data_IF_704380423023
#
_entry.id   IF_704380423023
#
_cell.length_a   1.000
_cell.length_b   1.000
_cell.length_c   1.000
_cell.angle_alpha   90.00
_cell.angle_beta   90.00
_cell.angle_gamma   90.00
#
_symmetry.space_group_name_H-M   'P 1'
#
loop_
_entity.id
_entity.type
_entity.pdbx_description
1 polymer ?
#
# COMPACT_ATOMS: atom_id res chain seq x y z
N UNK A 1 -23.60 26.77 -20.24
CA UNK A 1 -24.36 26.82 -19.36
C UNK A 1 -23.71 24.81 -18.08
N UNK A 2 -22.83 25.18 -17.57
CA UNK A 2 -21.56 23.60 -17.70
C UNK A 2 -22.45 23.71 -15.95
N UNK A 3 -23.55 23.20 -15.76
CA UNK A 3 -23.74 22.49 -14.18
C UNK A 3 -22.42 21.62 -13.50
N UNK A 4 -21.93 22.39 -12.57
CA UNK A 4 -20.78 22.29 -11.81
C UNK A 4 -21.50 21.03 -10.92
N UNK A 5 -21.95 20.01 -10.26
CA UNK A 5 -22.43 19.23 -9.55
C UNK A 5 -21.78 18.91 -7.98
N UNK A 6 -21.27 19.99 -7.58
CA UNK A 6 -20.11 19.88 -6.08
C UNK A 6 -21.14 19.14 -5.70
N UNK A 7 -20.27 17.75 -5.76
CA UNK A 7 -20.62 16.68 -4.56
C UNK A 7 -21.12 17.17 -3.10
N UNK A 8 -21.83 18.03 -2.80
CA UNK A 8 -21.53 18.61 -0.99
C UNK A 8 -21.51 17.25 -0.44
N UNK A 9 -20.87 17.13 -0.02
CA UNK A 9 -20.23 16.14 1.20
C UNK A 9 -20.78 16.51 2.37
N UNK A 10 -21.98 15.95 3.11
CA UNK A 10 -23.05 16.28 4.22
C UNK A 10 -21.93 16.00 5.25
N UNK A 11 -21.91 17.10 6.28
CA UNK A 11 -20.87 17.33 7.39
C UNK A 11 -21.19 17.01 8.45
N UNK A 12 -22.42 15.91 8.18
CA UNK A 12 -22.77 15.19 9.21
C UNK A 12 -21.75 13.92 9.21
N UNK A 13 -21.73 13.18 7.71
CA UNK A 13 -20.72 12.03 7.39
C UNK A 13 -19.60 12.20 7.56
N UNK A 14 -18.75 13.08 7.58
CA UNK A 14 -17.34 13.17 7.70
C UNK A 14 -16.65 12.94 9.02
N UNK A 15 -17.37 12.62 10.42
CA UNK A 15 -16.60 12.18 10.90
C UNK A 15 -16.82 10.38 10.98
N UNK A 16 -18.05 9.75 10.50
CA UNK A 16 -18.09 8.28 10.12
C UNK A 16 -17.34 8.59 9.14
N UNK A 17 -16.69 8.94 7.82
CA UNK A 17 -15.64 8.86 7.13
C UNK A 17 -14.15 8.69 8.06
N UNK A 18 -13.98 9.38 8.34
CA UNK A 18 -12.69 9.76 8.88
C UNK A 18 -12.43 8.17 9.79
N UNK A 19 -13.43 7.99 10.70
CA UNK A 19 -13.14 6.56 11.55
C UNK A 19 -13.14 5.28 10.30
N UNK A 20 -13.80 5.60 9.29
CA UNK A 20 -14.07 4.45 8.55
C UNK A 20 -12.67 3.96 7.88
N UNK A 21 -12.03 5.27 7.42
CA UNK A 21 -10.31 5.59 7.09
C UNK A 21 -9.57 5.04 7.78
N UNK A 22 -9.48 5.58 9.08
CA UNK A 22 -8.35 5.08 10.19
C UNK A 22 -8.45 3.67 10.35
N UNK A 23 -9.73 2.96 10.20
CA UNK A 23 -9.88 1.59 10.14
C UNK A 23 -9.75 0.42 9.30
N UNK A 24 -9.52 1.13 7.88
CA UNK A 24 -8.65 1.30 6.53
C UNK A 24 -7.78 1.19 6.86
N UNK A 25 -6.77 2.05 7.39
CA UNK A 25 -5.85 2.14 7.66
C UNK A 25 -5.03 1.28 8.47
N UNK A 26 -5.71 0.96 9.91
CA UNK A 26 -5.15 -0.12 10.86
C UNK A 26 -5.27 -1.75 10.14
N UNK A 27 -6.43 -1.91 9.15
CA UNK A 27 -6.32 -2.93 8.60
C UNK A 27 -5.37 -3.30 7.66
N UNK A 28 -4.62 -2.33 6.97
CA UNK A 28 -3.59 -2.35 5.78
C UNK A 28 -2.43 -2.63 6.65
N UNK A 29 -1.75 -1.56 7.88
CA UNK A 29 -0.72 -1.38 8.65
C UNK A 29 -0.82 -2.89 9.36
N UNK A 30 -1.65 -4.06 9.74
CA UNK A 30 -1.81 -4.92 10.09
C UNK A 30 -1.69 -6.28 8.98
N UNK A 31 -1.73 -6.13 8.17
CA UNK A 31 -1.46 -7.10 7.43
C UNK A 31 -0.57 -7.72 6.48
N UNK A 32 0.57 -7.15 7.02
CA UNK A 32 1.88 -7.63 6.65
C UNK A 32 2.75 -8.39 7.60
N UNK A 33 2.03 -8.06 8.80
CA UNK A 33 2.73 -8.70 9.85
C UNK A 33 1.55 -10.32 9.91
N UNK A 34 0.11 -10.03 9.23
CA UNK A 34 -0.31 -11.46 9.29
C UNK A 34 0.45 -12.35 8.22
N UNK A 35 0.76 -11.85 7.07
CA UNK A 35 1.86 -12.41 6.07
C UNK A 35 2.74 -12.71 6.71
N UNK A 36 3.68 -12.33 7.15
CA UNK A 36 4.38 -13.13 8.12
C UNK A 36 4.39 -14.46 8.91
N UNK A 37 3.41 -14.03 9.32
CA UNK A 37 2.62 -15.65 10.41
C UNK A 37 2.54 -16.61 9.67
N UNK A 38 2.03 -16.42 8.45
CA UNK A 38 1.86 -16.86 7.29
C UNK A 38 2.81 -17.53 6.83
N UNK A 39 3.83 -17.32 6.99
CA UNK A 39 5.45 -17.16 5.85
C UNK A 39 5.98 -18.36 7.62
N UNK A 40 6.08 -18.11 8.36
CA UNK A 40 6.59 -18.78 9.45
C UNK A 40 5.84 -20.12 9.96
N UNK A 41 4.52 -20.33 9.43
CA UNK A 41 3.72 -21.48 9.15
C UNK A 41 4.17 -21.97 8.20
N UNK A 42 4.66 -21.79 7.36
CA UNK A 42 5.34 -22.75 5.92
C UNK A 42 4.43 -22.32 5.02
N UNK A 43 4.27 -21.04 4.48
CA UNK A 43 3.64 -20.59 3.13
C UNK A 43 5.02 -19.50 2.42
N UNK A 44 4.75 -18.97 1.79
CA UNK A 44 5.38 -18.29 1.23
C UNK A 44 4.59 -17.05 0.58
N UNK A 45 5.12 -16.09 0.08
CA UNK A 45 4.42 -14.77 -0.55
C UNK A 45 3.76 -14.52 -1.46
N UNK A 46 4.05 -15.52 -2.42
CA UNK A 46 3.02 -16.24 -4.12
C UNK A 46 1.83 -16.25 -3.46
N UNK A 47 1.80 -17.55 -2.62
CA UNK A 47 0.58 -18.44 -2.05
C UNK A 47 -0.24 -16.93 -1.33
N UNK A 48 0.78 -16.56 -0.51
CA UNK A 48 -0.65 -15.41 0.61
C UNK A 48 -1.18 -14.34 -0.44
N UNK A 49 -0.13 -13.81 -1.48
CA UNK A 49 -0.77 -12.91 -2.27
C UNK A 49 -1.70 -13.37 -3.69
N UNK A 50 -1.60 -14.55 -3.82
CA UNK A 50 -2.44 -15.47 -4.75
C UNK A 50 -3.91 -15.85 -4.19
N UNK A 51 -4.10 -16.12 -2.54
CA UNK A 51 -5.06 -16.25 -1.82
C UNK A 51 -6.03 -15.25 -1.28
N UNK A 52 -5.28 -14.17 -1.09
CA UNK A 52 -5.85 -12.86 -1.02
C UNK A 52 -6.78 -11.74 -2.59
N UNK A 53 -5.64 -12.25 -3.59
CA UNK A 53 -6.62 -11.54 -4.40
C UNK A 53 -7.35 -12.53 -4.93
N UNK A 54 -7.95 -14.29 -5.48
CA UNK A 54 -8.62 -14.61 -5.21
C UNK A 54 -9.90 -14.08 -4.25
N UNK A 55 -9.74 -14.56 -2.74
CA UNK A 55 -10.65 -13.40 -1.93
C UNK A 55 -11.12 -12.37 -2.17
N UNK A 56 -10.56 -11.29 -2.94
CA UNK A 56 -10.86 -10.18 -3.33
C UNK A 56 -11.71 -10.34 -4.37
N UNK A 57 -11.50 -10.94 -5.69
CA UNK A 57 -12.16 -10.97 -6.60
C UNK A 57 -13.43 -11.55 -6.79
N UNK A 58 -13.75 -12.63 -5.71
CA UNK A 58 -15.12 -13.02 -4.79
C UNK A 58 -15.98 -12.09 -4.97
N UNK A 59 -15.08 -11.89 -3.84
CA UNK A 59 -15.92 -10.70 -2.53
C UNK A 59 -16.53 -9.30 -3.16
N UNK A 60 -15.77 -8.73 -4.05
CA UNK A 60 -15.81 -7.55 -4.85
C UNK A 60 -16.27 -7.73 -6.00
N UNK A 61 -16.30 -8.94 -6.53
CA UNK A 61 -17.45 -9.39 -8.06
C UNK A 61 -18.71 -9.72 -7.48
N UNK A 62 -18.84 -10.68 -6.39
CA UNK A 62 -20.44 -10.29 -5.91
C UNK A 62 -21.19 -8.90 -4.96
N UNK A 63 -20.07 -8.22 -4.99
CA UNK A 63 -20.52 -7.23 -4.47
C UNK A 63 -20.77 -6.23 -5.62
N UNK A 64 -19.49 -5.93 -6.90
CA UNK A 64 -20.02 -5.62 -7.61
C UNK A 64 -21.89 -5.95 -8.90
N UNK A 65 -21.63 -7.56 -8.54
CA UNK A 65 -23.05 -7.77 -9.05
C UNK A 65 -24.27 -7.34 -8.18
N UNK A 66 -24.11 -7.32 -6.64
CA UNK A 66 -25.41 -7.13 -6.24
C UNK A 66 -25.57 -5.86 -6.44
N UNK A 67 -24.84 -4.84 -7.02
CA UNK A 67 -25.08 -2.96 -6.79
C UNK A 67 -25.36 -3.03 -8.38
N UNK A 68 -25.28 -3.99 -9.28
CA UNK A 68 -25.39 -3.93 -10.29
C UNK A 68 -24.83 -2.63 -11.09
N UNK A 69 -23.44 -2.93 -10.87
CA UNK A 69 -22.27 -2.08 -11.21
C UNK A 69 -22.11 -2.47 -12.75
N UNK A 70 -21.87 -1.49 -14.00
CA UNK A 70 -21.63 -1.91 -15.17
C UNK A 70 -20.10 -2.56 -15.31
N UNK A 71 -20.54 -3.76 -15.62
CA UNK A 71 -18.96 -4.61 -15.79
C UNK A 71 -18.05 -4.06 -16.58
N UNK A 72 -18.51 -3.49 -17.89
CA UNK A 72 -17.80 -3.39 -18.61
C UNK A 72 -16.55 -1.82 -18.73
N UNK A 73 -15.34 -1.78 -19.03
CA UNK A 73 -14.67 -0.64 -19.07
C UNK A 73 -14.21 -0.67 -20.64
N UNK A 74 -14.13 0.31 -21.32
CA UNK A 74 -14.19 1.40 -22.63
C UNK A 74 -12.04 0.66 -22.59
N UNK A 75 -11.82 0.44 -23.97
CA UNK A 75 -10.52 0.13 -24.00
C UNK A 75 -9.06 0.37 -23.35
N UNK A 76 -9.32 2.14 -23.37
CA UNK A 76 -8.28 2.72 -23.18
C UNK A 76 -8.72 2.78 -20.91
N UNK A 77 -9.74 2.62 -20.50
CA UNK A 77 -9.15 2.09 -19.01
C UNK A 77 -9.32 0.96 -18.82
N UNK A 78 -9.32 -0.17 -19.34
CA UNK A 78 -8.86 -1.55 -19.60
C UNK A 78 -7.34 -1.40 -19.63
N UNK A 79 -6.85 -0.99 -20.70
CA UNK A 79 -5.25 -0.86 -20.54
C UNK A 79 -4.68 0.05 -19.57
N UNK A 80 -5.51 1.31 -18.75
CA UNK A 80 -4.99 1.33 -17.61
C UNK A 80 -5.08 0.86 -16.28
N UNK A 81 -6.02 0.22 -15.86
CA UNK A 81 -5.97 -1.08 -15.28
C UNK A 81 -4.53 -2.00 -15.33
N UNK A 82 -4.54 -2.93 -16.63
CA UNK A 82 -3.06 -3.33 -16.62
C UNK A 82 -2.14 -2.94 -16.36
N UNK A 83 -1.74 -1.80 -16.32
CA UNK A 83 -0.45 -1.05 -15.90
C UNK A 83 -0.61 -0.60 -14.42
N UNK A 84 -1.98 -0.35 -13.72
CA UNK A 84 -2.17 -0.35 -12.41
C UNK A 84 -1.66 -2.04 -12.01
N UNK A 85 -1.94 -2.79 -12.51
CA UNK A 85 -1.99 -4.08 -12.12
C UNK A 85 -0.20 -4.57 -12.07
N UNK A 86 0.71 -3.91 -12.91
CA UNK A 86 2.03 -4.03 -13.10
C UNK A 86 2.70 -3.32 -11.72
N UNK A 87 2.34 -1.85 -11.08
CA UNK A 87 2.62 -1.24 -10.28
C UNK A 87 1.87 -1.80 -9.30
N UNK A 88 0.59 -2.45 -8.91
CA UNK A 88 0.30 -3.23 -7.71
C UNK A 88 0.88 -4.28 -7.88
N UNK A 89 1.36 -5.22 -8.66
CA UNK A 89 2.28 -6.63 -8.62
C UNK A 89 3.60 -5.87 -7.93
N UNK A 90 4.22 -4.99 -8.38
CA UNK A 90 5.48 -4.30 -7.55
C UNK A 90 5.32 -4.18 -6.11
N UNK A 91 4.26 -3.35 -5.79
CA UNK A 91 4.05 -3.39 -4.42
C UNK A 91 3.72 -4.30 -3.88
N UNK A 92 2.46 -5.83 -3.81
CA UNK A 92 2.80 -6.35 -3.59
C UNK A 92 3.21 -7.42 -3.25
N UNK A 93 3.79 -8.05 -4.41
CA UNK A 93 5.32 -8.56 -4.35
C UNK A 93 6.03 -8.28 -3.90
N UNK A 94 6.67 -7.12 -3.78
CA UNK A 94 8.09 -6.46 -3.66
C UNK A 94 7.78 -6.74 -1.55
N UNK A 95 6.42 -6.14 -1.16
CA UNK A 95 6.24 -5.85 0.02
C UNK A 95 6.31 -7.20 1.00
N UNK A 96 5.19 -7.86 0.27
CA UNK A 96 5.08 -9.25 1.03
C UNK A 96 6.31 -9.99 1.05
N UNK A 97 6.55 -9.83 -0.17
CA UNK A 97 8.15 -10.72 -1.06
C UNK A 97 9.55 -10.01 0.26
N UNK A 98 9.48 -9.28 0.92
CA UNK A 98 10.76 -8.43 1.34
C UNK A 98 10.39 -8.87 3.17
N UNK A 99 9.25 -9.13 3.25
CA UNK A 99 9.51 -9.42 4.63
C UNK A 99 9.39 -11.17 4.98
N UNK A 100 9.62 -11.65 3.83
CA UNK A 100 10.29 -13.34 3.84
C UNK A 100 12.03 -13.31 3.95
N UNK A 101 12.36 -11.96 4.14
CA UNK A 101 14.17 -12.02 4.32
C UNK A 101 13.98 -10.82 5.03
N UNK A 102 13.75 -10.00 5.39
CA UNK A 102 13.84 -8.67 6.41
C UNK A 102 12.82 -8.64 7.13
N UNK A 103 12.56 -7.87 8.51
CA UNK A 103 11.87 -7.95 9.61
C UNK A 103 10.52 -6.86 9.12
N UNK A 104 9.64 -7.20 9.27
CA UNK A 104 8.37 -6.11 8.84
C UNK A 104 8.42 -4.94 9.03
N UNK A 105 9.11 -4.29 10.62
CA UNK A 105 9.10 -2.91 10.42
C UNK A 105 10.27 -2.27 9.74
N UNK A 106 11.04 -3.09 9.15
CA UNK A 106 12.10 -2.58 8.51
C UNK A 106 11.61 -2.18 6.66
N UNK A 107 10.96 -3.61 6.56
CA UNK A 107 10.52 -3.46 5.22
C UNK A 107 8.88 -2.44 4.86
N UNK A 108 8.59 -2.24 5.89
CA UNK A 108 7.54 -0.57 6.56
C UNK A 108 8.58 0.47 6.05
N UNK A 109 9.39 1.07 6.23
CA UNK A 109 10.14 1.69 6.53
C UNK A 109 10.34 2.08 5.02
N UNK A 110 11.15 1.55 4.51
CA UNK A 110 11.50 1.19 3.37
C UNK A 110 10.90 1.35 2.44
N UNK A 111 9.21 1.03 2.42
CA UNK A 111 8.03 1.13 1.77
C UNK A 111 7.61 2.09 1.93
N UNK A 112 7.38 2.59 2.82
CA UNK A 112 6.74 4.05 3.02
C UNK A 112 8.10 5.77 3.07
N UNK A 113 9.13 5.16 2.16
CA UNK A 113 9.78 5.94 1.76
C UNK A 113 9.65 6.62 0.49
N UNK A 114 8.54 6.03 -0.21
CA UNK A 114 8.08 5.81 -1.50
C UNK A 114 7.16 7.47 -1.92
N UNK A 115 7.05 8.56 -0.72
CA UNK A 115 6.94 10.31 -1.08
C UNK A 115 8.05 10.43 -1.55
N UNK A 116 9.21 9.99 -1.24
CA UNK A 116 10.45 10.86 -2.03
C UNK A 116 10.50 10.19 -3.16
N UNK A 117 9.94 9.13 -3.70
CA UNK A 117 10.45 9.16 -5.14
C UNK A 117 9.46 9.24 -5.85
N UNK A 118 8.24 9.94 -5.22
CA UNK A 118 6.80 10.60 -6.13
C UNK A 118 7.55 12.20 -6.25
N UNK A 119 8.63 12.32 -4.93
CA UNK A 119 8.92 14.14 -5.23
C UNK A 119 10.24 14.12 -6.46
N UNK A 120 10.96 13.19 -6.11
CA UNK A 120 12.24 12.94 -7.34
C UNK A 120 11.68 12.51 -8.59
N UNK A 121 10.43 11.49 -8.77
CA UNK A 121 9.48 11.31 -9.90
C UNK A 121 9.16 12.82 -10.62
N UNK A 122 8.42 13.42 -9.92
CA UNK A 122 8.22 14.59 -10.51
C UNK A 122 8.90 16.34 -10.35
N UNK A 123 9.86 15.75 -9.65
CA UNK A 123 10.88 17.03 -9.95
C UNK A 123 11.64 16.57 -11.49
N UNK A 124 12.23 15.42 -11.59
CA UNK A 124 12.60 15.15 -13.10
C UNK A 124 11.77 15.14 -14.04
N UNK A 125 10.77 15.18 -13.92
CA UNK A 125 9.02 15.55 -15.74
C UNK A 125 8.71 16.45 -15.14
N UNK A 126 9.40 17.53 -14.48
CA UNK A 126 9.01 18.46 -14.63
C UNK A 126 8.11 19.76 -14.25
N UNK A 127 7.48 18.55 -13.39
CA UNK A 127 6.02 19.00 -12.74
C UNK A 127 5.64 19.52 -11.52
N UNK A 128 7.07 19.61 -11.11
CA UNK A 128 7.40 20.47 -9.19
C UNK A 128 8.58 20.82 -9.48
N UNK A 129 8.58 22.29 -8.75
CA UNK A 129 9.43 23.03 -8.38
C UNK A 129 10.68 22.02 -7.48
N UNK A 130 11.62 21.82 -6.99
CA UNK A 130 12.11 21.10 -5.61
C UNK A 130 12.81 22.35 -5.16
N UNK A 131 11.94 22.54 -4.15
CA UNK A 131 12.32 23.85 -3.10
C UNK A 131 13.60 23.36 -2.11
N UNK A 132 13.83 24.49 -1.42
CA UNK A 132 15.18 23.90 -0.42
C UNK A 132 14.70 23.01 0.71
N UNK A 133 13.22 23.27 1.16
CA UNK A 133 12.93 22.57 2.16
C UNK A 133 12.27 21.35 1.83
N UNK A 134 12.13 21.17 0.63
CA UNK A 134 11.70 19.66 0.03
C UNK A 134 13.03 19.16 -0.42
N UNK A 135 14.02 19.39 -0.71
CA UNK A 135 15.42 18.80 -0.96
C UNK A 135 15.70 18.51 0.60
N UNK A 136 15.38 19.40 1.82
CA UNK A 136 16.14 19.45 3.26
C UNK A 136 15.56 18.18 3.85
N UNK A 137 14.03 17.59 3.28
CA UNK A 137 13.21 16.31 3.84
C UNK A 137 13.31 15.21 3.47
N UNK A 138 13.64 15.30 1.68
CA UNK A 138 14.51 14.06 1.17
C UNK A 138 15.38 13.65 1.80
N UNK A 139 16.22 14.64 1.70
CA UNK A 139 18.11 14.07 2.61
C UNK A 139 17.62 13.74 4.23
N UNK A 140 16.82 14.50 4.63
CA UNK A 140 16.71 13.71 6.27
C UNK A 140 15.91 12.17 5.90
N UNK A 141 15.07 12.29 5.11
CA UNK A 141 14.73 10.70 5.17
C UNK A 141 15.73 9.69 4.50
N UNK A 142 16.11 10.07 3.64
CA UNK A 142 17.28 8.66 3.34
C UNK A 142 18.09 8.92 4.84
N UNK A 143 18.65 9.89 5.43
CA UNK A 143 19.31 9.71 6.40
C UNK A 143 18.60 8.98 7.18
N UNK A 144 17.54 8.78 7.85
CA UNK A 144 16.59 8.28 8.55
C UNK A 144 16.52 7.25 8.23
N UNK A 145 16.41 6.54 6.52
CA UNK A 145 16.27 5.24 6.42
C UNK A 145 17.63 4.22 6.74
N UNK A 146 18.77 5.17 5.72
CA UNK A 146 19.69 4.75 6.48
C UNK A 146 20.07 3.97 7.90
N UNK A 147 19.65 4.65 9.20
CA UNK A 147 19.73 4.65 9.91
C UNK A 147 18.63 3.68 10.61
N UNK A 148 17.93 3.40 9.92
CA UNK A 148 16.54 2.54 10.32
C UNK A 148 17.07 1.55 9.63
N UNK A 149 17.97 1.25 8.80
CA UNK A 149 18.61 -0.15 8.02
C UNK A 149 19.42 -0.45 8.86
N UNK A 150 20.03 0.12 9.86
CA UNK A 150 20.85 -0.53 10.86
C UNK A 150 22.59 -0.18 10.26
N UNK A 151 23.35 0.10 11.05
CA UNK A 151 24.61 0.04 10.87
C UNK A 151 25.36 -1.73 11.00
N UNK A 152 24.38 -2.58 10.99
CA UNK A 152 24.46 -3.81 11.52
C UNK A 152 24.55 -4.09 9.87
N UNK A 153 25.01 -4.16 8.77
CA UNK A 153 25.00 -4.12 7.34
C UNK A 153 25.16 -5.43 7.21
N UNK A 154 26.16 -6.52 8.06
CA UNK A 154 26.68 -7.51 8.31
C UNK A 154 25.63 -8.53 8.24
N UNK A 155 24.24 -8.66 8.58
CA UNK A 155 23.04 -9.29 8.94
C UNK A 155 22.01 -8.95 7.93
N UNK A 156 22.11 -7.61 7.34
CA UNK A 156 20.83 -7.58 6.10
C UNK A 156 20.99 -8.34 5.18
N UNK A 157 19.69 -8.72 4.57
CA UNK A 157 19.43 -9.68 3.33
C UNK A 157 19.20 -8.74 2.42
N UNK A 158 19.64 -8.07 1.20
CA UNK A 158 19.78 -7.31 0.74
C UNK A 158 18.70 -7.67 -0.49
N UNK A 159 18.26 -9.27 -0.73
CA UNK A 159 17.19 -9.85 -1.18
C UNK A 159 15.55 -8.80 -0.96
N UNK A 160 15.77 -8.78 0.50
CA UNK A 160 14.60 -8.05 1.32
C UNK A 160 14.34 -6.59 0.82
N UNK A 161 15.61 -5.78 0.78
CA UNK A 161 16.30 -4.37 0.47
C UNK A 161 15.30 -3.94 -0.56
N UNK A 162 16.22 -4.85 -1.76
CA UNK A 162 15.90 -4.77 -3.06
C UNK A 162 14.21 -5.11 -3.28
N UNK A 163 13.68 -6.15 -2.97
CA UNK A 163 12.14 -6.35 -2.86
C UNK A 163 11.28 -5.36 -2.49
N UNK A 164 11.67 -4.76 -0.80
CA UNK A 164 10.92 -3.26 -0.71
C UNK A 164 11.38 -2.31 -1.45
N UNK A 165 12.51 -2.04 -1.55
CA UNK A 165 12.34 -0.83 -3.03
C UNK A 165 11.72 -1.16 -3.86
N UNK A 166 11.59 -2.46 -4.59
CA UNK A 166 10.81 -2.29 -5.65
C UNK A 166 9.18 -1.92 -5.59
N UNK A 167 8.68 -2.35 -4.11
CA UNK A 167 7.78 -2.35 -3.65
C UNK A 167 7.16 -0.52 -3.74
N UNK A 168 8.05 0.80 -2.88
CA UNK A 168 8.72 1.44 -3.00
C UNK A 168 7.79 2.57 -4.07
N UNK A 169 8.63 2.17 -5.38
CA UNK A 169 8.97 2.63 -6.67
C UNK A 169 7.53 2.52 -7.29
N UNK A 170 6.99 0.96 -7.30
CA UNK A 170 5.62 0.40 -7.22
C UNK A 170 4.32 1.70 -6.90
N UNK A 171 4.58 1.81 -5.69
CA UNK A 171 3.43 2.76 -4.65
C UNK A 171 4.32 4.09 -5.62
N UNK A 172 4.67 4.68 -5.69
CA UNK A 172 5.33 6.07 -5.84
C UNK A 172 4.92 6.11 -7.77
N UNK A 173 5.01 4.99 -8.19
CA UNK A 173 4.62 4.74 -9.76
C UNK A 173 2.61 5.53 -9.60
N UNK A 174 2.20 4.16 -9.02
CA UNK A 174 1.19 4.38 -8.30
C UNK A 174 0.57 5.31 -8.43
N UNK A 175 0.90 5.86 -7.07
CA UNK A 175 0.61 7.56 -6.77
C UNK A 175 0.91 8.26 -7.79
N UNK A 176 1.87 8.67 -8.61
CA UNK A 176 1.72 9.66 -9.16
C UNK A 176 0.54 9.67 -11.08
N UNK A 177 0.78 8.27 -11.07
CA UNK A 177 0.04 7.78 -12.56
C UNK A 177 -1.56 7.97 -12.39
N UNK A 178 -1.70 6.68 -10.91
CA UNK A 178 -2.94 5.59 -10.65
C UNK A 178 -3.99 6.96 -10.62
N UNK A 179 -3.91 8.26 -9.96
CA UNK A 179 -5.02 9.16 -9.63
C UNK A 179 -5.88 9.41 -11.26
N UNK A 180 -4.97 9.57 -12.32
CA UNK A 180 -5.60 10.09 -13.59
C UNK A 180 -6.28 8.46 -14.39
N UNK A 181 -5.68 7.35 -13.97
CA UNK A 181 -6.12 6.65 -14.95
C UNK A 181 -7.50 5.62 -13.82
N UNK A 182 -7.68 6.12 -12.52
CA UNK A 182 -8.86 5.57 -11.77
C UNK A 182 -9.72 6.88 -11.61
N UNK A 183 -9.72 7.75 -12.45
CA UNK A 183 -10.62 9.22 -12.38
C UNK A 183 -11.20 8.56 -13.51
N UNK A 184 -11.20 7.81 -14.58
CA UNK A 184 -11.94 7.67 -15.99
C UNK A 184 -12.80 7.07 -16.02
N UNK A 185 -13.33 5.77 -14.56
CA UNK A 185 -14.08 5.00 -14.65
C UNK A 185 -15.04 4.96 -13.46
N UNK A 186 -15.54 3.79 -12.97
CA UNK A 186 -16.10 3.91 -11.26
C UNK A 186 -15.09 3.01 -10.39
N UNK A 187 -14.27 3.79 -9.64
CA UNK A 187 -12.76 3.25 -8.94
C UNK A 187 -13.49 1.76 -8.57
N UNK A 188 -14.60 1.07 -8.11
CA UNK A 188 -14.60 0.21 -7.83
C UNK A 188 -14.62 -0.69 -8.39
N UNK A 189 -15.10 -1.11 -10.35
CA UNK A 189 -14.92 -1.71 -11.39
C UNK A 189 -13.16 -1.59 -12.03
N UNK A 190 -12.61 -0.30 -11.53
CA UNK A 190 -11.42 0.04 -12.22
C UNK A 190 -10.13 -1.29 -10.72
N UNK A 191 -10.55 -0.73 -9.63
CA UNK A 191 -9.85 -1.90 -8.94
C UNK A 191 -9.93 -3.08 -9.27
N UNK A 192 -11.65 -3.70 -9.61
CA UNK A 192 -12.00 -5.25 -9.31
C UNK A 192 -10.64 -5.87 -11.12
N UNK A 193 -10.41 -5.22 -11.76
CA UNK A 193 -10.05 -5.10 -12.83
C UNK A 193 -8.29 -5.37 -12.92
N UNK A 194 -8.22 -4.40 -11.87
CA UNK A 194 -6.57 -4.28 -11.51
C UNK A 194 -6.52 -5.92 -10.93
N UNK A 195 -6.85 -5.80 -10.07
CA UNK A 195 -6.99 -7.45 -9.13
C UNK A 195 -6.82 -8.44 -9.57
N UNK A 196 -7.67 -8.52 -11.11
CA UNK A 196 -7.92 -9.43 -11.71
C UNK A 196 -6.74 -9.71 -12.71
N UNK A 197 -6.26 -9.05 -13.16
CA UNK A 197 -5.14 -8.86 -13.79
C UNK A 197 -4.21 -9.27 -13.30
N UNK A 198 -3.62 -9.14 -11.76
CA UNK A 198 -2.68 -9.18 -11.26
C UNK A 198 -2.51 -10.70 -10.87
N UNK A 199 -4.19 -11.52 -10.38
CA UNK A 199 -4.47 -12.75 -10.07
C UNK A 199 -4.21 -13.70 -11.42
N UNK A 200 -4.46 -12.91 -13.09
CA UNK A 200 -4.19 -14.20 -14.04
C UNK A 200 -2.77 -14.08 -14.30
N UNK A 201 -2.05 -12.80 -14.26
CA UNK A 201 -0.59 -12.73 -14.10
C UNK A 201 -0.09 -14.11 -13.41
N UNK A 202 -0.11 -13.63 -11.89
CA UNK A 202 0.25 -14.13 -10.96
C UNK A 202 0.05 -16.17 -10.69
N UNK A 203 -1.42 -16.62 -11.18
CA UNK A 203 -1.84 -17.37 -11.32
C UNK A 203 -1.17 -18.46 -12.23
N UNK A 204 -0.95 -18.09 -13.97
CA UNK A 204 -0.37 -17.81 -14.86
C UNK A 204 1.51 -18.49 -14.54
N UNK A 205 2.03 -17.55 -13.80
CA UNK A 205 3.55 -17.57 -13.14
C UNK A 205 3.62 -19.17 -12.49
N UNK A 206 2.42 -19.22 -11.48
CA UNK A 206 2.51 -20.30 -10.66
C UNK A 206 2.10 -21.96 -11.13
N UNK A 207 1.35 -21.39 -12.19
CA UNK A 207 0.92 -23.06 -12.68
C UNK A 207 2.24 -23.12 -13.70
N UNK A 208 2.88 -22.32 -14.35
CA UNK A 208 4.23 -22.57 -14.87
C UNK A 208 5.67 -22.90 -13.99
N UNK A 209 5.61 -22.03 -12.88
CA UNK A 209 6.79 -22.36 -11.96
C UNK A 209 6.51 -23.18 -11.20
N UNK A 210 5.57 -23.35 -10.45
CA UNK A 210 5.13 -24.18 -9.59
C UNK A 210 5.34 -23.02 -8.16
N UNK A 211 5.40 -23.70 -6.80
CA UNK A 211 5.67 -22.71 -5.88
C UNK A 211 4.48 -22.51 -4.48
N UNK A 212 3.49 -23.57 -5.03
CA UNK A 212 2.32 -23.32 -4.27
C UNK A 212 2.13 -23.88 -3.15
N UNK A 213 2.42 -23.30 -1.55
CA UNK A 213 2.43 -23.76 -0.48
C UNK A 213 1.53 -23.34 0.31
N UNK A 214 0.59 -24.02 0.58
CA UNK A 214 -0.33 -23.72 2.03
C UNK A 214 0.47 -23.88 3.39
N UNK A 215 -0.27 -23.06 4.19
CA UNK A 215 0.33 -23.00 5.90
C UNK A 215 0.38 -24.15 6.67
N UNK A 216 1.09 -24.75 6.64
CA UNK A 216 0.81 -26.21 7.92
C UNK A 216 0.55 -26.09 9.03
N UNK A 217 0.87 -24.96 10.08
CA UNK A 217 0.48 -24.24 11.39
C UNK A 217 -0.71 -24.10 11.35
N UNK A 218 -1.11 -24.49 12.57
CA UNK A 218 -2.95 -23.09 12.53
C UNK A 218 -2.64 -21.87 12.61
N UNK A 219 -1.52 -21.39 13.40
CA UNK A 219 -1.06 -19.51 13.45
C UNK A 219 -1.07 -19.36 11.89
N UNK A 220 -0.31 -19.97 11.25
CA UNK A 220 0.00 -19.73 9.78
C UNK A 220 -0.93 -19.66 9.18
N UNK A 221 -1.86 -20.47 8.95
CA UNK A 221 -3.69 -20.46 8.93
C UNK A 221 -4.45 -19.06 8.84
N UNK A 222 -4.09 -18.93 10.36
CA UNK A 222 -4.48 -17.72 10.98
C UNK A 222 -3.89 -16.53 9.95
N UNK A 223 -2.37 -16.34 9.97
CA UNK A 223 -1.91 -15.63 9.35
C UNK A 223 -2.57 -15.29 7.72
N UNK A 224 -2.53 -16.64 7.00
CA UNK A 224 -3.19 -16.66 5.57
C UNK A 224 -4.51 -16.24 5.55
N UNK A 225 -5.79 -16.46 6.50
CA UNK A 225 -6.63 -15.78 6.40
C UNK A 225 -6.70 -14.33 6.63
N UNK A 226 -6.36 -14.12 7.48
CA UNK A 226 -6.30 -12.76 8.41
C UNK A 226 -5.99 -11.59 7.28
N UNK A 227 -4.57 -11.99 6.47
CA UNK A 227 -4.30 -11.10 5.13
C UNK A 227 -5.45 -11.20 4.08
N UNK A 228 -6.26 -12.14 4.06
CA UNK A 228 -7.16 -12.18 2.92
C UNK A 228 -8.47 -11.27 3.32
N UNK A 229 -9.19 -11.51 4.98
CA UNK A 229 -9.85 -10.31 5.35
C UNK A 229 -8.97 -9.20 5.67
N UNK A 230 -7.81 -8.79 6.02
CA UNK A 230 -7.77 -7.19 5.86
C UNK A 230 -7.22 -6.61 4.33
N UNK A 231 -7.08 -7.46 3.41
CA UNK A 231 -6.94 -6.68 2.40
C UNK A 231 -8.33 -6.42 1.85
N UNK A 232 -9.51 -7.39 1.81
CA UNK A 232 -10.46 -6.95 1.35
C UNK A 232 -11.48 -5.94 2.19
N UNK A 233 -11.56 -5.89 3.53
CA UNK A 233 -12.35 -5.31 4.68
C UNK A 233 -11.21 -3.45 4.34
N UNK A 234 -9.99 -3.69 4.45
CA UNK A 234 -9.20 -2.27 3.95
C UNK A 234 -9.44 -1.55 2.75
N UNK A 235 -9.69 -2.35 1.49
CA UNK A 235 -10.18 -2.16 0.55
C UNK A 235 -11.62 -1.53 0.36
N UNK A 236 -12.36 -2.02 1.10
CA UNK A 236 -14.31 -1.73 0.87
C UNK A 236 -13.86 -0.76 1.96
N UNK A 237 -13.39 -0.96 2.83
CA UNK A 237 -13.56 0.59 3.96
C UNK A 237 -12.91 2.17 3.07
N UNK A 238 -11.70 2.02 2.56
CA UNK A 238 -10.88 2.66 1.65
C UNK A 238 -12.34 3.49 0.89
N UNK A 239 -13.03 2.34 0.19
CA UNK A 239 -13.90 3.29 -1.07
C UNK A 239 -14.80 3.89 -0.69
N UNK A 240 -15.37 3.22 0.86
CA UNK A 240 -16.51 3.93 1.64
C UNK A 240 -16.09 4.91 1.50
N UNK A 241 -14.85 5.00 1.95
CA UNK A 241 -14.17 6.48 2.98
C UNK A 241 -14.19 7.77 2.21
N UNK A 242 -13.53 7.37 0.99
CA UNK A 242 -13.35 8.37 -0.47
C UNK A 242 -15.37 8.64 -0.73
N UNK A 243 -15.98 8.05 -0.53
CA UNK A 243 -17.17 8.78 -1.05
C UNK A 243 -17.71 9.85 0.15
N UNK A 244 -17.12 9.81 1.34
CA UNK A 244 -17.66 10.47 2.64
C UNK A 244 -16.66 11.58 3.03
N UNK A 245 -15.01 11.49 2.75
CA UNK A 245 -14.26 12.46 3.06
C UNK A 245 -13.86 12.85 1.61
N UNK A 246 -12.49 13.73 1.28
CA UNK A 246 -11.96 14.19 0.50
C UNK A 246 -10.38 13.29 0.71
N UNK A 247 -9.83 13.01 -0.60
CA UNK A 247 -8.93 12.65 -0.77
C UNK A 247 -7.76 12.81 0.03
N UNK A 248 -7.31 13.88 0.39
CA UNK A 248 -6.42 14.77 1.06
C UNK A 248 -6.52 14.15 1.92
N UNK A 249 -7.80 14.53 2.84
CA UNK A 249 -7.74 13.95 4.47
C UNK A 249 -7.94 12.38 4.44
N UNK A 250 -8.23 11.90 3.61
CA UNK A 250 -7.66 9.89 3.25
C UNK A 250 -6.61 9.56 3.20
N UNK A 251 -5.71 10.62 2.82
CA UNK A 251 -4.11 10.63 2.62
C UNK A 251 -3.52 10.87 4.02
N UNK A 252 -4.38 11.92 4.27
CA UNK A 252 -3.45 12.39 5.97
C UNK A 252 -3.51 11.27 7.19
N UNK A 253 -4.79 10.82 7.01
CA UNK A 253 -5.09 9.76 8.34
C UNK A 253 -4.40 8.39 7.43
N UNK A 254 -4.29 7.72 6.57
CA UNK A 254 -3.33 6.55 5.87
C UNK A 254 -2.02 6.83 6.59
N UNK A 255 -1.54 8.08 7.25
CA UNK A 255 -0.44 8.65 7.52
C UNK A 255 0.01 7.32 8.92
N UNK A 256 -0.73 6.72 9.60
CA UNK A 256 -1.16 6.01 10.62
C UNK A 256 -0.56 4.38 10.52
N UNK A 257 -1.01 4.30 8.84
CA UNK A 257 -0.39 2.56 8.65
C UNK A 257 0.68 2.49 9.10
N UNK A 258 1.65 3.01 8.81
CA UNK A 258 3.37 2.40 9.19
C UNK A 258 3.53 2.39 10.45
N UNK A 259 2.76 3.21 11.49
CA UNK A 259 3.27 3.12 12.93
C UNK A 259 1.97 1.56 13.43
N UNK A 260 1.12 1.44 12.44
CA UNK A 260 0.36 0.39 12.90
C UNK A 260 1.08 -0.92 12.60
N UNK A 261 1.74 -0.91 11.71
CA UNK A 261 2.38 -2.09 10.95
C UNK A 261 3.61 -2.42 12.25
N UNK A 262 4.61 -1.03 12.73
CA UNK A 262 5.28 -1.24 13.53
C UNK A 262 5.10 -1.69 15.06
N UNK A 263 3.84 -1.21 15.14
CA UNK A 263 3.44 -1.44 16.40
C UNK A 263 2.51 -3.29 16.55
N UNK A 264 2.34 -3.69 15.44
CA UNK A 264 1.74 -4.70 14.99
C UNK A 264 2.72 -5.98 15.27
N UNK A 265 3.91 -5.33 14.64
CA UNK A 265 5.10 -6.56 14.34
C UNK A 265 5.65 -6.65 16.05
N UNK A 266 5.61 -5.64 16.41
CA UNK A 266 6.26 -5.99 18.15
C UNK A 266 5.28 -6.93 18.87
N UNK A 267 4.13 -6.28 18.76
CA UNK A 267 3.08 -7.58 19.36
C UNK A 267 2.87 -8.63 19.03
N UNK A 268 3.18 -8.94 17.40
CA UNK A 268 2.50 -10.29 17.22
C UNK A 268 3.46 -10.87 17.08
N UNK A 269 5.05 -10.43 16.38
CA UNK A 269 5.94 -11.24 15.83
C UNK A 269 7.34 -11.22 16.73
N UNK A 270 7.23 -10.11 18.10
CA UNK A 270 8.38 -9.59 18.95
C UNK A 270 9.10 -9.18 18.62
N UNK A 271 9.21 -8.56 17.09
CA UNK A 271 10.26 -7.71 16.36
C UNK A 271 10.35 -6.61 17.49
N UNK A 272 11.52 -6.30 17.93
CA UNK A 272 11.97 -4.86 18.91
C UNK A 272 12.62 -4.08 17.98
N UNK A 273 12.55 -3.00 17.78
CA UNK A 273 13.65 -2.17 17.26
C UNK A 273 14.46 -1.16 18.45
N UNK A 274 15.61 -1.76 17.45
CA UNK A 274 16.56 -0.47 18.22
C UNK A 274 16.57 0.93 18.40
N UNK A 275 17.08 1.47 19.12
CA UNK A 275 17.24 2.60 19.21
C UNK A 275 17.84 3.36 18.06
N UNK A 276 18.70 3.07 17.26
CA UNK A 276 18.92 3.95 15.70
C UNK A 276 17.71 3.65 15.06
N UNK A 277 17.22 2.80 15.26
CA UNK A 277 15.94 2.07 14.55
C UNK A 277 14.89 3.08 14.37
N UNK A 278 14.70 3.66 15.56
CA UNK A 278 13.80 4.08 16.06
C UNK A 278 13.80 5.78 15.91
N UNK A 279 14.91 6.21 15.74
CA UNK A 279 15.53 7.30 15.74
C UNK A 279 15.40 7.26 13.53
N UNK A 280 15.92 6.67 13.04
CA UNK A 280 15.61 6.16 11.82
C UNK A 280 14.35 6.59 11.28
N UNK A 281 13.38 5.78 11.85
CA UNK A 281 11.92 5.63 11.97
C UNK A 281 11.61 7.08 11.77
N UNK A 282 11.68 7.80 13.10
CA UNK A 282 10.98 9.01 13.37
C UNK A 282 11.90 10.09 12.35
N UNK A 283 13.28 10.01 11.82
CA UNK A 283 13.61 11.10 10.66
C UNK A 283 12.17 10.71 9.70
N UNK A 284 12.34 9.61 8.80
CA UNK A 284 11.11 9.12 7.80
C UNK A 284 9.91 9.53 7.96
N UNK A 285 9.37 9.52 8.97
CA UNK A 285 8.01 9.47 9.45
C UNK A 285 7.73 10.88 9.28
N UNK A 286 8.75 11.60 10.22
CA UNK A 286 8.61 13.06 10.56
C UNK A 286 9.00 14.51 8.97
N UNK A 287 9.85 13.54 8.25
CA UNK A 287 10.10 14.02 6.90
C UNK A 287 8.61 14.08 5.91
N UNK A 288 7.95 13.00 5.63
CA UNK A 288 6.65 12.75 5.26
C UNK A 288 6.00 13.62 5.49
N UNK A 289 5.34 13.68 7.17
CA UNK A 289 4.57 15.09 7.86
C UNK A 289 5.05 16.05 7.27
N UNK A 290 6.26 16.21 6.98
CA UNK A 290 6.92 17.78 6.63
C UNK A 290 6.64 17.88 5.22
N UNK A 291 6.45 16.96 4.23
CA UNK A 291 6.58 16.95 3.02
C UNK A 291 5.02 17.38 2.66
N UNK A 292 4.22 16.50 3.46
CA UNK A 292 2.54 16.54 3.16
C UNK A 292 2.34 17.97 3.60
N UNK A 293 2.35 18.69 4.63
CA UNK A 293 2.58 20.06 5.49
C UNK A 293 2.87 20.98 3.97
N UNK A 294 4.04 21.14 3.79
CA UNK A 294 4.61 21.83 2.64
C UNK A 294 3.78 21.99 1.45
N UNK A 295 3.30 20.71 0.99
CA UNK A 295 3.17 20.68 -0.33
C UNK A 295 1.16 20.81 -0.10
N UNK A 296 0.85 20.95 1.01
CA UNK A 296 -0.77 21.42 1.33
C UNK A 296 -0.80 23.26 1.10
N UNK A 297 -0.15 23.56 1.64
CA UNK A 297 0.36 25.16 1.28
C UNK A 297 0.79 26.21 0.18
N UNK A 298 0.91 25.49 -0.79
CA UNK A 298 1.01 25.68 -1.78
C UNK A 298 -0.20 26.08 -2.83
N UNK A 299 -1.16 24.93 -2.48
CA UNK A 299 -2.53 24.77 -2.92
C UNK A 299 -3.80 25.89 -2.28
N UNK A 300 -3.22 26.73 -1.36
CA UNK A 300 -4.09 27.91 -0.99
C UNK A 300 -3.38 28.87 -1.19
#
# INVERSE_FOLDING_TARGET
MSDSTSVATDRSSVPLGSIIATCSAITFGVLTTLGRLAYDGGSNPLTVVLLRLVTFIVIVGALLLLLRRPGRLPRRALLGTLWMAVTLAMVSLGYLGSVAFIPVSLAALILYSFPLLVGMIAAAAGRERMTIAKAAALLTAFIGLGLALGLGIESLDWRGVACAMVAALGMALTVTFGGEVMRAEDTLVMNFYTNLWLLIGLAAYMAAAGGFLLPSTGLGVIGAAGVCVTYVGGFVSLFVSLRMISPVRLAALFNIEPLVTVVAAWLLLGEVLGVMQLIGAALVLGSIVAITLASSRIRE
#
